data_IF_641944934066
#
_entry.id   IF_641944934066
#
_cell.length_a   1.000
_cell.length_b   1.000
_cell.length_c   1.000
_cell.angle_alpha   90.00
_cell.angle_beta   90.00
_cell.angle_gamma   90.00
#
_symmetry.space_group_name_H-M   'P 1'
#
loop_
_entity.id
_entity.type
_entity.pdbx_description
1 polymer ?
#
# COMPACT_ATOMS: atom_id res chain seq x y z
N UNK A 1 19.68 1.15 -5.95
CA UNK A 1 19.16 0.19 -6.87
C UNK A 1 19.25 0.44 -8.09
N UNK A 2 18.82 1.36 -9.52
CA UNK A 2 18.88 1.45 -10.58
C UNK A 2 20.11 1.06 -11.26
N UNK A 3 21.14 1.53 -10.59
CA UNK A 3 22.79 1.69 -10.74
C UNK A 3 23.42 0.32 -10.21
N UNK A 4 22.66 -0.01 -10.17
CA UNK A 4 23.51 -1.14 -9.58
C UNK A 4 22.60 -3.03 -10.23
N UNK A 5 21.15 -2.43 -11.21
CA UNK A 5 20.54 -3.10 -11.82
C UNK A 5 21.42 -2.89 -13.22
N UNK A 6 21.61 -1.56 -13.69
CA UNK A 6 22.24 -1.18 -15.07
C UNK A 6 23.68 -2.03 -15.22
N UNK A 7 24.38 -1.93 -13.88
CA UNK A 7 25.75 -2.68 -13.95
C UNK A 7 25.68 -4.09 -14.10
N UNK A 8 24.91 -5.11 -13.35
CA UNK A 8 24.74 -6.53 -13.41
C UNK A 8 24.21 -6.37 -14.65
N UNK A 9 23.62 -6.01 -15.68
CA UNK A 9 22.88 -6.56 -16.50
C UNK A 9 23.66 -5.65 -17.65
N UNK A 10 25.00 -4.66 -17.95
CA UNK A 10 25.67 -4.31 -18.33
C UNK A 10 25.33 -3.12 -19.47
N UNK A 11 23.65 -2.97 -19.00
CA UNK A 11 22.78 -2.14 -20.10
C UNK A 11 22.69 -0.49 -19.78
N UNK A 12 22.42 0.42 -20.41
CA UNK A 12 21.96 2.03 -20.25
C UNK A 12 20.80 2.03 -19.13
N UNK A 13 20.98 2.76 -18.19
CA UNK A 13 19.52 3.15 -17.52
C UNK A 13 18.41 3.34 -17.99
N UNK A 14 18.37 4.07 -19.18
CA UNK A 14 16.86 3.85 -20.94
C UNK A 14 17.02 2.49 -20.87
N UNK A 15 17.79 1.75 -21.25
CA UNK A 15 17.50 0.35 -21.64
C UNK A 15 16.24 -0.23 -20.66
N UNK A 16 16.62 0.11 -19.24
CA UNK A 16 16.07 -0.63 -18.06
C UNK A 16 14.84 0.24 -17.81
N UNK A 17 15.17 1.21 -17.84
CA UNK A 17 13.43 1.88 -17.63
C UNK A 17 12.55 1.72 -18.92
N UNK A 18 13.12 1.51 -20.17
CA UNK A 18 12.21 1.95 -21.59
C UNK A 18 11.86 -0.22 -21.59
N UNK A 19 12.25 -1.16 -20.70
CA UNK A 19 11.44 -2.06 -20.45
C UNK A 19 10.28 -2.59 -20.21
N UNK A 20 10.18 -1.25 -19.02
CA UNK A 20 9.14 -1.57 -17.73
C UNK A 20 7.96 -0.58 -19.11
N UNK A 21 6.52 -0.72 -19.59
CA UNK A 21 5.32 -0.42 -19.74
C UNK A 21 4.86 0.00 -18.57
N UNK A 22 5.13 1.59 -19.07
CA UNK A 22 4.13 2.35 -18.08
C UNK A 22 5.13 3.02 -16.86
N UNK A 23 6.59 2.93 -17.26
CA UNK A 23 7.15 3.24 -16.57
C UNK A 23 7.23 4.78 -15.84
N UNK A 24 6.99 5.84 -16.82
CA UNK A 24 6.49 7.31 -16.61
C UNK A 24 5.42 7.12 -15.87
N UNK A 25 4.41 6.57 -16.09
CA UNK A 25 2.92 6.73 -15.22
C UNK A 25 2.44 6.95 -14.00
N UNK A 26 1.72 8.34 -13.38
CA UNK A 26 1.56 8.64 -11.74
C UNK A 26 0.30 8.60 -12.04
N UNK A 27 -0.19 7.96 -11.26
CA UNK A 27 -1.59 7.78 -10.91
C UNK A 27 -1.88 8.40 -9.34
N UNK A 28 -3.58 8.91 -9.36
CA UNK A 28 -4.12 9.68 -8.51
C UNK A 28 -4.78 8.56 -7.31
N UNK A 29 -4.69 8.40 -5.81
CA UNK A 29 -5.23 7.80 -5.37
C UNK A 29 -4.15 6.02 -5.28
N UNK A 30 -4.58 5.37 -4.10
CA UNK A 30 -3.89 4.26 -3.78
C UNK A 30 -4.61 2.99 -4.69
N UNK A 31 -5.78 3.39 -5.27
CA UNK A 31 -6.34 1.86 -6.10
C UNK A 31 -5.95 2.43 -7.24
N UNK A 32 -5.96 3.17 -7.73
CA UNK A 32 -5.33 3.57 -9.28
C UNK A 32 -4.33 3.02 -9.89
N UNK A 33 -3.21 3.00 -9.61
CA UNK A 33 -1.91 1.86 -9.81
C UNK A 33 -2.55 0.39 -9.85
N UNK A 34 -2.86 -0.09 -9.14
CA UNK A 34 -3.81 -1.27 -9.19
C UNK A 34 -4.50 -1.85 -10.01
N UNK A 35 -5.65 -1.16 -10.34
CA UNK A 35 -6.26 -0.56 -11.20
C UNK A 35 -5.90 -0.89 -12.88
N UNK A 36 -4.84 0.15 -12.83
CA UNK A 36 -4.32 -0.16 -14.11
C UNK A 36 -3.02 -1.03 -14.40
N UNK A 37 -2.54 -1.60 -13.49
CA UNK A 37 -2.09 -2.97 -13.58
C UNK A 37 -3.08 -4.53 -14.08
N UNK A 38 -4.49 -3.98 -13.55
CA UNK A 38 -5.86 -5.22 -14.09
C UNK A 38 -6.02 -4.89 -15.29
N UNK A 39 -5.85 -3.78 -15.70
CA UNK A 39 -6.23 -3.81 -17.04
C UNK A 39 -5.30 -3.48 -18.11
N UNK A 40 -3.63 -4.31 -17.91
CA UNK A 40 -2.78 -4.42 -18.50
C UNK A 40 -2.27 -2.87 -19.31
N UNK A 41 -2.46 -1.95 -18.67
CA UNK A 41 -2.07 -0.79 -18.97
C UNK A 41 -0.93 0.04 -18.52
N UNK A 42 -0.21 -0.89 -17.15
CA UNK A 42 1.38 -0.74 -16.87
C UNK A 42 1.90 -2.41 -16.27
N UNK A 43 2.76 -2.54 -16.44
CA UNK A 43 3.52 -3.74 -16.07
C UNK A 43 3.50 -3.92 -14.69
N UNK A 44 3.57 -2.75 -13.59
CA UNK A 44 3.46 -2.70 -12.04
C UNK A 44 3.24 -1.53 -11.59
N UNK A 45 2.92 -1.34 -10.37
CA UNK A 45 1.77 0.19 -9.83
C UNK A 45 2.39 -0.40 -8.30
N UNK A 46 2.98 0.52 -7.38
CA UNK A 46 2.68 0.88 -6.23
C UNK A 46 1.05 0.59 -5.77
N UNK A 47 0.90 0.09 -4.56
CA UNK A 47 -0.31 0.10 -3.99
C UNK A 47 -0.59 -0.60 -2.90
N UNK A 48 -1.56 -0.82 -1.89
CA UNK A 48 -1.90 -1.65 -0.94
C UNK A 48 -2.14 -3.30 -1.20
N UNK A 49 -1.59 -3.93 -0.35
CA UNK A 49 -1.74 -5.29 -0.42
C UNK A 49 -3.25 -5.50 -0.41
N UNK A 50 -4.29 -4.85 0.33
CA UNK A 50 -5.43 -4.81 0.21
C UNK A 50 -6.08 -4.49 -1.01
N UNK A 51 -5.79 -4.25 -2.05
CA UNK A 51 -6.36 -3.73 -3.73
C UNK A 51 -5.51 -4.95 -3.95
N UNK A 52 -4.76 -5.29 -3.98
CA UNK A 52 -4.51 -6.33 -4.49
C UNK A 52 -4.99 -7.93 -4.43
N UNK A 53 -5.11 -7.99 -3.10
CA UNK A 53 -5.82 -9.06 -2.64
C UNK A 53 -7.67 -8.99 -3.70
N UNK A 54 -7.92 -7.78 -3.50
CA UNK A 54 -9.37 -7.33 -4.01
C UNK A 54 -9.64 -7.75 -5.40
N UNK A 55 -8.57 -7.27 -6.04
CA UNK A 55 -8.52 -7.12 -7.51
C UNK A 55 -7.88 -8.68 -8.01
N UNK A 56 -7.29 -9.65 -7.17
CA UNK A 56 -6.74 -10.64 -7.33
C UNK A 56 -5.00 -10.74 -8.21
N UNK A 57 -4.72 -9.65 -7.62
CA UNK A 57 -3.33 -8.89 -8.13
C UNK A 57 -2.09 -10.12 -7.47
N UNK A 58 -0.85 -10.07 -8.03
CA UNK A 58 0.53 -10.23 -7.66
C UNK A 58 0.78 -9.31 -6.71
N UNK A 59 1.25 -9.60 -5.76
CA UNK A 59 1.98 -8.57 -5.02
C UNK A 59 3.21 -9.00 -4.21
N UNK A 60 3.99 -7.62 -4.52
CA UNK A 60 4.84 -7.84 -3.97
C UNK A 60 5.62 -6.81 -2.59
N UNK A 61 5.78 -7.33 -1.75
CA UNK A 61 6.17 -6.40 -0.13
C UNK A 61 7.05 -5.50 -0.49
N UNK A 62 7.00 -4.17 -0.24
CA UNK A 62 8.25 -3.21 -0.38
C UNK A 62 8.85 -2.00 1.15
N UNK A 63 7.23 -2.32 1.59
CA UNK A 63 7.18 -1.56 3.06
C UNK A 63 6.28 -1.72 3.40
N UNK A 64 5.67 -0.72 4.30
CA UNK A 64 4.07 -0.51 5.77
C UNK A 64 3.97 0.75 5.14
N UNK A 65 2.50 0.74 5.39
CA UNK A 65 2.12 2.32 5.69
C UNK A 65 1.47 2.13 7.09
N UNK A 66 2.17 3.40 7.86
CA UNK A 66 1.83 3.31 9.20
C UNK A 66 0.43 4.23 9.03
N UNK A 67 -0.42 3.82 9.71
CA UNK A 67 -1.88 4.60 10.35
C UNK A 67 -2.32 4.93 11.25
N UNK A 68 -2.65 6.10 11.97
CA UNK A 68 -2.37 6.56 13.24
C UNK A 68 -4.13 7.20 12.97
N UNK A 69 -4.82 6.51 14.38
CA UNK A 69 -5.67 7.52 14.34
C UNK A 69 -5.68 8.38 15.83
N UNK A 70 -6.28 9.45 15.29
CA UNK A 70 -6.22 10.87 16.32
C UNK A 70 -8.20 10.92 16.99
N UNK A 71 -7.77 11.57 18.18
CA UNK A 71 -9.22 12.07 18.78
C UNK A 71 -9.13 13.78 19.17
N UNK A 72 -10.37 13.97 18.81
CA UNK A 72 -10.48 16.26 18.97
C UNK A 72 -9.74 15.90 20.29
N UNK A 73 -9.22 17.04 21.11
CA UNK A 73 -8.52 17.15 22.73
C UNK A 73 -9.77 17.21 23.42
N UNK A 74 -10.62 18.11 22.57
CA UNK A 74 -12.01 18.50 23.58
C UNK A 74 -13.13 17.26 23.89
N UNK A 75 -13.34 15.94 23.23
CA UNK A 75 -14.00 15.03 22.95
C UNK A 75 -13.23 13.66 23.22
N UNK A 76 -12.24 13.16 24.12
CA UNK A 76 -12.07 12.04 24.48
C UNK A 76 -12.84 11.92 25.60
N UNK A 77 -13.03 13.16 26.50
CA UNK A 77 -14.04 12.42 27.78
C UNK A 77 -15.32 11.88 27.78
N UNK A 78 -15.52 11.94 26.50
CA UNK A 78 -16.91 11.10 25.64
C UNK A 78 -16.88 10.06 25.95
N UNK A 79 -17.91 9.43 26.74
CA UNK A 79 -17.96 7.92 27.24
C UNK A 79 -17.60 7.43 25.77
N UNK A 80 -18.26 7.47 24.60
CA UNK A 80 -18.61 6.80 23.65
C UNK A 80 -16.66 6.58 22.75
N UNK A 81 -16.28 7.72 22.49
CA UNK A 81 -14.55 8.16 22.25
C UNK A 81 -13.66 7.48 23.33
N UNK A 82 -13.82 7.23 24.33
CA UNK A 82 -12.86 6.92 25.16
C UNK A 82 -13.19 5.02 25.06
N UNK A 83 -14.29 4.71 24.88
CA UNK A 83 -14.73 3.31 24.18
C UNK A 83 -14.05 2.55 22.91
N UNK A 84 -14.17 3.77 22.33
CA UNK A 84 -13.75 3.30 20.88
C UNK A 84 -12.15 3.58 21.19
N UNK A 85 -11.61 4.62 21.65
CA UNK A 85 -10.30 4.38 22.33
C UNK A 85 -9.41 2.62 22.63
N UNK A 86 -10.12 2.49 23.58
CA UNK A 86 -10.31 1.33 24.03
C UNK A 86 -10.09 -0.25 23.62
N UNK A 87 -11.60 -0.43 22.73
CA UNK A 87 -11.51 -0.71 21.33
C UNK A 87 -10.12 -0.98 20.58
N UNK A 88 -10.05 0.04 19.96
CA UNK A 88 -8.85 0.13 19.17
C UNK A 88 -6.96 -0.70 19.84
N UNK A 89 -7.17 -0.12 20.81
CA UNK A 89 -5.99 -0.45 21.50
C UNK A 89 -6.07 -1.92 22.10
N UNK A 90 -7.36 -2.52 22.05
CA UNK A 90 -7.27 -4.01 22.83
C UNK A 90 -7.90 -5.51 21.69
N UNK A 91 -8.54 -5.09 21.16
CA UNK A 91 -9.36 -5.36 20.27
C UNK A 91 -9.25 -5.38 18.35
N UNK A 92 -7.94 -4.54 18.54
CA UNK A 92 -7.52 -4.32 16.86
C UNK A 92 -7.40 -5.32 16.19
N UNK A 93 -6.64 -6.22 17.10
CA UNK A 93 -5.98 -7.58 15.91
C UNK A 93 -7.06 -8.34 15.72
N UNK A 94 -8.33 -8.80 16.41
CA UNK A 94 -9.35 -9.43 16.36
C UNK A 94 -10.54 -8.88 14.99
N UNK A 95 -10.04 -6.81 15.07
CA UNK A 95 -10.84 -6.40 14.24
C UNK A 95 -10.37 -6.21 12.31
N UNK A 96 -9.25 -6.41 12.97
CA UNK A 96 -8.33 -7.03 11.59
C UNK A 96 -8.27 -8.26 10.69
N UNK A 97 -8.71 -9.53 11.50
CA UNK A 97 -8.46 -10.48 11.39
C UNK A 97 -9.43 -10.62 10.14
N UNK A 98 -8.67 -11.35 8.85
CA UNK A 98 -9.35 -11.46 7.75
C UNK A 98 -9.21 -10.40 7.09
N UNK A 99 -8.70 -9.20 7.06
CA UNK A 99 -8.32 -7.97 6.56
C UNK A 99 -6.94 -8.40 5.72
N UNK A 100 -6.81 -8.77 4.36
CA UNK A 100 -5.57 -9.39 3.82
C UNK A 100 -4.56 -7.72 3.88
N UNK A 101 -3.57 -7.96 4.39
CA UNK A 101 -2.44 -6.45 4.23
C UNK A 101 -3.26 -5.38 5.68
N UNK A 102 -3.74 -6.16 6.50
CA UNK A 102 -3.90 -4.96 7.57
C UNK A 102 -2.79 -5.98 8.45
N UNK A 103 -2.07 -5.10 9.69
CA UNK A 103 -1.37 -5.64 10.86
C UNK A 103 -1.36 -4.96 11.42
N UNK A 104 -1.52 -4.76 13.45
CA UNK A 104 -1.67 -3.94 14.41
C UNK A 104 -0.61 -2.74 14.38
N UNK A 105 0.90 -3.55 14.05
CA UNK A 105 2.08 -2.88 13.85
C UNK A 105 2.83 -3.45 14.76
#
# INVERSE_FOLDING_TARGET
ALAAITDERGVDRHEVTDAIHGWDRNARAFESPARSVAAGDVDAGLGLRATASKLDLGFVPVGTQQVRAFAAADRTEKPAVAALGEELETGLDDALAGLDGFDPG
#
